data_IF_044852774040
#
_entry.id   IF_044852774040
#
_cell.length_a   1.000
_cell.length_b   1.000
_cell.length_c   1.000
_cell.angle_alpha   90.00
_cell.angle_beta   90.00
_cell.angle_gamma   90.00
#
_symmetry.space_group_name_H-M   'P 1'
#
loop_
_entity.id
_entity.type
_entity.pdbx_description
1 polymer ?
#
# COMPACT_ATOMS: atom_id res chain seq x y z
N UNK A 1 4.91 20.23 -21.43
CA UNK A 1 4.59 19.17 -22.16
C UNK A 1 3.73 19.13 -22.91
N UNK A 2 2.99 19.42 -24.41
CA UNK A 2 1.74 19.57 -24.47
C UNK A 2 0.89 18.21 -25.03
N UNK A 3 0.12 17.82 -24.42
CA UNK A 3 -0.04 15.95 -25.01
C UNK A 3 -0.72 16.39 -26.40
N UNK A 4 0.00 14.91 -27.08
CA UNK A 4 -0.39 14.83 -28.81
C UNK A 4 -1.57 14.62 -28.83
N UNK A 5 -3.15 15.33 -29.39
CA UNK A 5 -4.33 14.58 -30.16
C UNK A 5 -5.32 15.54 -29.29
N UNK A 6 -5.75 16.39 -29.56
CA UNK A 6 -7.32 17.18 -29.25
C UNK A 6 -8.13 16.38 -28.43
N UNK A 7 -7.46 16.53 -26.94
CA UNK A 7 -8.55 15.61 -25.89
C UNK A 7 -9.57 16.07 -25.94
N UNK A 8 -10.41 15.11 -25.61
CA UNK A 8 -12.28 15.74 -25.51
C UNK A 8 -12.15 16.57 -24.22
N UNK A 9 -13.14 17.73 -24.57
CA UNK A 9 -13.06 18.60 -23.08
C UNK A 9 -13.67 17.84 -21.89
N UNK A 10 -14.23 16.88 -22.10
CA UNK A 10 -15.13 16.17 -20.44
C UNK A 10 -13.50 15.63 -19.70
N UNK A 11 -12.59 14.93 -20.61
CA UNK A 11 -11.55 14.49 -19.72
C UNK A 11 -10.36 15.45 -18.92
N UNK A 12 -10.70 16.50 -19.80
CA UNK A 12 -9.80 17.83 -19.30
C UNK A 12 -10.60 18.13 -18.10
N UNK A 13 -12.04 18.58 -18.44
CA UNK A 13 -13.18 19.04 -16.90
C UNK A 13 -12.76 18.01 -16.19
N UNK A 14 -12.50 16.19 -16.05
CA UNK A 14 -12.73 15.60 -15.05
C UNK A 14 -11.30 15.48 -14.04
N UNK A 15 -10.32 16.14 -15.51
CA UNK A 15 -9.02 16.20 -14.24
C UNK A 15 -9.07 17.30 -13.72
N UNK A 16 -9.04 18.28 -13.78
CA UNK A 16 -9.51 20.08 -13.79
C UNK A 16 -10.48 19.49 -12.19
N UNK A 17 -11.79 18.66 -12.51
CA UNK A 17 -12.05 18.47 -11.11
C UNK A 17 -11.54 17.65 -10.06
N UNK A 18 -10.86 16.54 -11.05
CA UNK A 18 -9.72 15.56 -9.37
C UNK A 18 -8.88 16.66 -8.71
N UNK A 19 -8.23 17.24 -9.48
CA UNK A 19 -7.35 18.40 -8.99
C UNK A 19 -8.27 19.11 -7.64
N UNK A 20 -9.20 20.00 -7.84
CA UNK A 20 -9.79 20.85 -7.52
C UNK A 20 -10.15 19.75 -5.94
N UNK A 21 -10.39 18.53 -6.24
CA UNK A 21 -11.25 17.83 -4.90
C UNK A 21 -10.13 17.40 -3.96
N UNK A 22 -9.00 17.28 -4.85
CA UNK A 22 -7.98 16.79 -4.18
C UNK A 22 -7.42 17.87 -3.00
N UNK A 23 -7.27 19.00 -3.45
CA UNK A 23 -6.93 20.58 -2.94
C UNK A 23 -7.87 20.88 -1.98
N UNK A 24 -9.37 20.95 -1.99
CA UNK A 24 -10.55 20.63 -0.82
C UNK A 24 -10.91 19.64 0.16
N UNK A 25 -10.04 18.51 0.18
CA UNK A 25 -9.69 17.13 1.01
C UNK A 25 -8.85 17.08 1.88
N UNK A 26 -7.74 18.76 1.79
CA UNK A 26 -7.19 18.61 3.02
C UNK A 26 -5.93 18.05 2.58
N UNK A 27 -5.41 17.49 1.77
CA UNK A 27 -3.95 17.31 0.80
C UNK A 27 -3.25 18.64 -0.03
N UNK A 28 -2.52 19.50 0.62
CA UNK A 28 -2.34 21.00 0.32
C UNK A 28 -1.25 20.09 -0.86
N UNK A 29 -1.92 20.50 -2.31
CA UNK A 29 -1.02 19.86 -3.66
C UNK A 29 0.00 21.06 -4.02
N UNK A 30 1.12 21.06 -3.74
CA UNK A 30 1.73 21.98 -4.28
C UNK A 30 1.93 22.13 -6.18
N UNK A 31 2.40 23.18 -6.81
CA UNK A 31 1.90 23.60 -7.83
C UNK A 31 2.43 22.89 -8.91
N UNK A 32 3.61 22.00 -8.70
CA UNK A 32 4.27 21.07 -9.06
C UNK A 32 3.79 20.23 -9.61
N UNK A 33 2.97 19.55 -8.71
CA UNK A 33 2.03 18.32 -8.29
C UNK A 33 0.58 18.14 -8.74
N UNK A 34 0.19 19.38 -8.63
CA UNK A 34 -0.40 20.01 -9.52
C UNK A 34 -0.90 19.92 -10.96
N UNK A 35 0.25 20.49 -11.67
CA UNK A 35 0.65 20.24 -13.09
C UNK A 35 1.00 18.88 -13.22
N UNK A 36 1.79 18.08 -12.48
CA UNK A 36 1.81 17.07 -12.92
C UNK A 36 0.63 16.03 -13.43
N UNK A 37 -0.34 16.35 -12.16
CA UNK A 37 -1.83 15.86 -12.40
C UNK A 37 -2.60 16.13 -13.46
N UNK A 38 -2.50 17.61 -13.63
CA UNK A 38 -3.55 18.40 -15.10
C UNK A 38 -2.89 17.33 -16.21
N UNK A 39 -1.44 17.56 -16.45
CA UNK A 39 -1.52 16.86 -17.98
C UNK A 39 -1.13 15.67 -17.77
N UNK A 40 -1.48 14.75 -16.98
CA UNK A 40 -1.59 12.74 -16.88
C UNK A 40 -2.82 12.57 -17.02
N UNK A 41 -3.02 11.97 -18.15
CA UNK A 41 -4.80 11.90 -18.21
C UNK A 41 -4.54 10.25 -17.93
N UNK A 42 -5.56 9.94 -16.57
CA UNK A 42 -5.78 8.67 -16.18
C UNK A 42 -6.47 7.46 -16.99
N UNK A 43 -7.16 7.94 -17.06
CA UNK A 43 -8.15 6.70 -18.39
C UNK A 43 -7.41 6.15 -19.40
N UNK A 44 -6.40 6.61 -19.74
CA UNK A 44 -5.54 5.63 -20.81
C UNK A 44 -4.50 4.52 -20.10
N UNK A 45 -4.74 4.58 -18.62
CA UNK A 45 -4.32 3.62 -17.40
C UNK A 45 -5.14 2.75 -17.44
N UNK A 46 -6.25 2.94 -16.92
CA UNK A 46 -7.09 2.28 -15.89
C UNK A 46 -8.76 2.29 -17.30
N UNK A 47 -8.32 2.14 -18.70
CA UNK A 47 -9.85 1.75 -19.69
C UNK A 47 -10.50 0.77 -18.99
N UNK A 48 -10.62 -0.25 -17.74
CA UNK A 48 -10.99 -1.21 -17.40
C UNK A 48 -11.01 -1.40 -15.98
N UNK A 49 -11.32 -1.68 -14.96
CA UNK A 49 -11.36 -1.95 -13.93
C UNK A 49 -12.16 -2.67 -12.94
N UNK A 50 -12.31 -3.04 -12.01
CA UNK A 50 -13.14 -4.41 -11.38
C UNK A 50 -14.13 -3.14 -10.12
N UNK A 51 -15.51 -3.18 -10.05
CA UNK A 51 -16.02 -2.63 -9.13
C UNK A 51 -16.75 -4.02 -8.57
N UNK A 52 -16.45 -3.84 -6.71
CA UNK A 52 -16.54 -4.38 -5.99
C UNK A 52 -18.32 -4.52 -5.39
N UNK A 53 -18.63 -5.70 -5.85
CA UNK A 53 -20.37 -5.70 -5.56
C UNK A 53 -20.10 -7.23 -3.92
N UNK A 54 -20.26 -6.96 -2.92
CA UNK A 54 -19.89 -8.18 -1.91
C UNK A 54 -18.52 -8.21 -1.82
N UNK A 55 -18.54 -9.68 -2.14
CA UNK A 55 -17.36 -10.86 -2.41
C UNK A 55 -16.84 -10.65 -3.73
N UNK A 56 -17.77 -10.07 -4.99
CA UNK A 56 -17.67 -10.27 -6.93
C UNK A 56 -16.71 -8.78 -6.96
N UNK A 57 -16.10 -8.89 -7.94
CA UNK A 57 -15.17 -8.25 -9.03
C UNK A 57 -16.16 -8.15 -10.23
N UNK A 58 -16.58 -7.22 -10.80
CA UNK A 58 -17.13 -7.26 -12.01
C UNK A 58 -16.71 -6.19 -13.09
N UNK A 59 -15.76 -6.22 -14.05
CA UNK A 59 -15.08 -5.71 -14.83
C UNK A 59 -15.99 -4.76 -14.93
N UNK A 60 -15.76 -3.23 -15.35
CA UNK A 60 -16.39 -2.04 -15.64
C UNK A 60 -15.40 -1.14 -16.59
N UNK A 61 -15.99 -1.34 -17.83
CA UNK A 61 -15.73 -0.45 -19.05
C UNK A 61 -16.68 0.88 -19.64
N UNK A 62 -16.27 1.84 -19.98
CA UNK A 62 -16.76 2.81 -20.71
C UNK A 62 -17.88 2.04 -21.62
N UNK A 63 -17.69 1.08 -22.32
CA UNK A 63 -18.88 0.89 -23.14
C UNK A 63 -20.22 0.05 -22.45
N UNK A 64 -19.79 -0.24 -21.36
CA UNK A 64 -20.96 -0.88 -19.87
C UNK A 64 -22.40 0.04 -19.85
N UNK A 65 -22.37 1.37 -20.55
CA UNK A 65 -23.84 1.43 -20.53
C UNK A 65 -24.12 2.98 -20.31
N UNK A 66 -22.90 3.31 -19.05
CA UNK A 66 -22.65 4.81 -18.48
C UNK A 66 -21.35 5.39 -18.91
N UNK A 67 -20.95 5.84 -19.98
CA UNK A 67 -19.45 6.24 -20.42
C UNK A 67 -19.35 7.66 -19.29
N UNK A 68 -19.96 8.51 -18.81
CA UNK A 68 -19.71 9.63 -17.58
C UNK A 68 -20.04 9.13 -16.76
N UNK A 69 -20.77 8.02 -15.85
CA UNK A 69 -20.19 7.51 -14.38
C UNK A 69 -18.95 6.40 -14.43
N UNK A 70 -18.53 5.67 -15.33
CA UNK A 70 -17.31 5.58 -15.72
C UNK A 70 -16.21 6.14 -15.97
N UNK A 71 -16.31 7.52 -16.35
CA UNK A 71 -15.65 8.62 -16.31
C UNK A 71 -15.21 9.62 -14.93
N UNK A 72 -16.62 9.45 -14.43
CA UNK A 72 -16.64 10.07 -12.86
C UNK A 72 -15.80 9.21 -11.99
N UNK A 73 -15.96 7.59 -12.23
CA UNK A 73 -15.38 7.15 -11.14
C UNK A 73 -13.39 6.97 -11.58
N UNK A 74 -13.25 6.82 -12.99
CA UNK A 74 -11.53 6.88 -13.34
C UNK A 74 -11.32 8.36 -12.50
N UNK A 75 -11.50 9.33 -12.99
CA UNK A 75 -11.26 10.53 -11.62
C UNK A 75 -11.78 10.70 -10.35
N UNK A 76 -12.55 9.74 -9.96
CA UNK A 76 -12.75 10.04 -8.15
C UNK A 76 -11.34 9.93 -7.75
N UNK A 77 -11.63 10.20 -6.55
CA UNK A 77 -10.15 10.07 -5.69
C UNK A 77 -10.49 8.53 -4.31
N UNK A 78 -10.42 7.41 -5.67
CA UNK A 78 -10.38 6.23 -5.26
C UNK A 78 -9.34 5.67 -6.10
N UNK A 79 -8.96 4.60 -5.29
CA UNK A 79 -8.19 3.34 -5.53
C UNK A 79 -9.17 2.57 -7.06
N UNK A 80 -8.69 2.06 -7.93
CA UNK A 80 -9.37 1.44 -8.71
C UNK A 80 -8.71 0.22 -9.22
N UNK A 81 -9.30 -1.12 -8.50
CA UNK A 81 -9.04 -2.52 -8.74
C UNK A 81 -9.03 -2.63 -9.98
N UNK A 82 -7.76 -3.76 -10.36
CA UNK A 82 -7.52 -3.87 -11.58
C UNK A 82 -6.93 -5.12 -12.22
N UNK A 83 -6.59 -5.83 -11.03
CA UNK A 83 -6.16 -7.21 -10.98
C UNK A 83 -6.60 -7.92 -10.28
N UNK A 84 -6.92 -9.00 -10.01
CA UNK A 84 -7.55 -9.97 -8.90
C UNK A 84 -7.50 -11.32 -9.51
N UNK A 85 -6.30 -12.30 -8.60
CA UNK A 85 -5.46 -13.59 -8.32
C UNK A 85 -5.26 -13.52 -10.29
N UNK A 86 -4.53 -12.34 -10.34
CA UNK A 86 -3.92 -12.57 -11.60
C UNK A 86 -4.44 -12.64 -12.92
N UNK A 87 -6.01 -11.96 -12.70
CA UNK A 87 -6.64 -11.74 -14.07
C UNK A 87 -6.99 -10.25 -14.08
N UNK A 88 -6.45 -9.66 -15.05
CA UNK A 88 -6.23 -8.32 -14.84
C UNK A 88 -7.86 -7.60 -15.61
N UNK A 89 -8.16 -6.83 -15.63
CA UNK A 89 -9.12 -6.73 -15.79
C UNK A 89 -10.20 -6.53 -17.26
N UNK A 90 -8.98 -6.20 -18.04
CA UNK A 90 -9.22 -6.01 -19.53
C UNK A 90 -9.60 -7.07 -20.15
N UNK A 91 -8.40 -8.70 -19.49
CA UNK A 91 -8.61 -10.00 -20.08
C UNK A 91 -9.97 -10.45 -19.82
N UNK A 92 -10.63 -9.99 -18.21
CA UNK A 92 -12.14 -10.55 -17.67
C UNK A 92 -12.92 -10.44 -18.97
N UNK A 93 -13.48 -11.40 -19.01
CA UNK A 93 -14.87 -11.82 -19.75
C UNK A 93 -15.78 -10.84 -18.66
N UNK A 94 -17.47 -10.73 -19.02
CA UNK A 94 -18.35 -10.08 -18.43
C UNK A 94 -18.79 -10.54 -17.59
N UNK A 95 -18.30 -12.09 -16.52
CA UNK A 95 -18.42 -12.85 -16.10
C UNK A 95 -17.75 -11.49 -14.17
N UNK A 96 -18.66 -11.90 -12.91
CA UNK A 96 -17.39 -11.67 -11.89
C UNK A 96 -16.72 -12.75 -11.91
N UNK A 97 -15.60 -12.44 -10.75
CA UNK A 97 -14.25 -12.47 -10.54
C UNK A 97 -14.78 -12.85 -9.09
N UNK A 98 -13.84 -13.88 -8.25
CA UNK A 98 -13.98 -13.88 -6.94
C UNK A 98 -12.51 -13.94 -6.68
N UNK A 99 -12.01 -13.16 -5.55
CA UNK A 99 -10.04 -13.50 -5.45
C UNK A 99 -9.38 -12.36 -4.15
N UNK A 100 -8.52 -12.44 -4.79
CA UNK A 100 -7.51 -11.28 -3.78
C UNK A 100 -7.29 -9.92 -4.77
N UNK A 101 -7.59 -9.06 -4.37
CA UNK A 101 -7.16 -7.74 -5.69
C UNK A 101 -5.23 -8.01 -5.73
N UNK A 102 -4.78 -7.85 -6.74
CA UNK A 102 -3.17 -8.15 -6.93
C UNK A 102 -2.85 -6.70 -7.50
N UNK A 103 -3.37 -6.01 -8.22
CA UNK A 103 -2.83 -4.55 -8.85
C UNK A 103 -3.81 -3.50 -8.53
N UNK A 104 -3.58 -2.55 -8.66
CA UNK A 104 -4.44 -1.85 -8.90
C UNK A 104 -4.13 -0.34 -9.47
N UNK A 105 -4.69 0.76 -9.43
CA UNK A 105 -4.36 2.12 -9.98
C UNK A 105 -4.54 3.03 -8.08
N UNK A 106 -3.70 3.58 -7.55
CA UNK A 106 -3.94 4.26 -6.04
C UNK A 106 -4.40 5.37 -6.46
N UNK A 107 -5.29 5.60 -5.29
CA UNK A 107 -6.08 6.52 -4.97
C UNK A 107 -5.00 7.80 -4.97
N UNK A 108 -5.30 8.75 -5.74
CA UNK A 108 -4.89 10.03 -7.01
C UNK A 108 -4.76 11.23 -5.45
N UNK A 109 -5.15 11.24 -4.40
CA UNK A 109 -4.70 11.69 -3.27
C UNK A 109 -3.50 11.41 -2.26
N UNK A 110 -3.76 10.07 -2.35
CA UNK A 110 -2.42 8.92 -1.59
C UNK A 110 -1.18 9.19 -2.40
N UNK A 111 -1.20 8.87 -3.42
CA UNK A 111 -0.31 9.36 -4.53
C UNK A 111 0.31 11.00 -4.80
N UNK A 112 -0.22 11.75 -4.79
CA UNK A 112 -0.20 13.22 -4.66
C UNK A 112 0.74 13.38 -2.60
N UNK A 113 -0.07 12.60 -2.16
CA UNK A 113 0.91 12.73 -0.40
C UNK A 113 2.76 11.91 -0.74
N UNK A 114 2.33 10.46 -1.25
CA UNK A 114 3.73 9.97 -1.46
C UNK A 114 4.98 10.89 -2.70
N UNK A 115 4.31 11.23 -3.64
CA UNK A 115 5.06 11.81 -4.70
C UNK A 115 5.77 13.17 -3.91
N UNK A 116 4.70 13.76 -2.65
CA UNK A 116 5.83 15.08 -2.00
C UNK A 116 6.53 15.08 -1.12
N UNK A 117 6.15 13.30 -0.02
CA UNK A 117 6.92 13.22 0.58
C UNK A 117 8.19 12.47 -0.24
N UNK A 118 8.47 12.36 -1.48
CA UNK A 118 9.46 12.34 -2.88
C UNK A 118 10.37 13.22 -2.77
N UNK A 119 9.78 14.39 -2.90
CA UNK A 119 10.56 15.86 -2.58
C UNK A 119 11.26 15.45 -4.32
N UNK A 120 10.55 15.01 -5.36
CA UNK A 120 11.01 15.25 -6.78
C UNK A 120 11.27 16.26 -7.00
N UNK A 121 12.14 16.54 -8.07
CA UNK A 121 12.97 17.80 -8.81
C UNK A 121 13.16 16.95 -10.47
N UNK A 122 12.71 18.30 -11.13
CA UNK A 122 13.44 18.04 -12.43
C UNK A 122 14.48 17.22 -12.89
N UNK A 123 15.27 16.22 -13.16
CA UNK A 123 16.70 15.52 -13.38
C UNK A 123 16.98 14.61 -12.48
N UNK A 124 15.92 14.27 -11.08
CA UNK A 124 15.74 13.46 -10.52
C UNK A 124 15.60 12.22 -11.09
N UNK A 125 17.18 10.90 -10.66
CA UNK A 125 16.79 9.39 -11.06
C UNK A 125 16.23 9.05 -9.76
N UNK A 126 14.93 8.34 -10.56
CA UNK A 126 14.02 7.83 -9.61
C UNK A 126 13.77 6.37 -10.04
N UNK A 127 13.54 5.25 -8.92
CA UNK A 127 13.14 3.94 -9.19
C UNK A 127 11.78 3.87 -8.66
N UNK A 128 10.83 3.66 -9.13
CA UNK A 128 9.24 2.69 -9.23
C UNK A 128 9.44 1.66 -8.50
N UNK A 129 8.92 0.81 -7.51
CA UNK A 129 9.08 -0.54 -7.50
C UNK A 129 7.55 -0.87 -7.60
N UNK A 130 6.98 -1.13 -8.72
CA UNK A 130 5.49 -1.80 -8.78
C UNK A 130 4.63 -0.69 -10.07
N UNK A 131 5.42 -1.17 -11.11
CA UNK A 131 4.72 0.26 -12.67
C UNK A 131 3.19 -0.46 -12.52
N UNK A 132 2.41 -1.67 -12.40
CA UNK A 132 0.74 -1.48 -11.91
C UNK A 132 0.57 -1.32 -13.79
N UNK A 133 -0.13 -0.02 -13.25
CA UNK A 133 -1.29 0.71 -14.58
C UNK A 133 -0.29 1.65 -15.32
N UNK A 134 1.08 2.10 -15.07
CA UNK A 134 1.88 3.15 -15.50
C UNK A 134 1.54 4.50 -15.02
N UNK A 135 0.07 4.41 -14.53
CA UNK A 135 -0.43 6.11 -14.17
C UNK A 135 0.77 6.88 -13.17
N UNK A 136 1.22 6.21 -12.07
CA UNK A 136 2.50 7.06 -11.78
C UNK A 136 3.55 7.18 -11.91
N UNK A 137 3.87 5.98 -13.15
CA UNK A 137 4.84 6.20 -13.89
C UNK A 137 5.27 7.19 -14.39
N UNK A 138 4.17 7.89 -15.19
CA UNK A 138 3.69 9.15 -16.11
C UNK A 138 3.74 10.22 -15.31
N UNK A 139 3.15 10.12 -13.99
CA UNK A 139 3.69 11.39 -13.24
C UNK A 139 4.97 11.86 -12.70
N UNK A 140 5.63 10.31 -12.56
CA UNK A 140 7.15 10.33 -12.13
C UNK A 140 8.19 11.36 -13.43
N UNK A 141 7.05 11.15 -14.82
CA UNK A 141 8.27 11.39 -15.65
C UNK A 141 7.93 12.50 -15.98
N UNK A 142 6.66 13.48 -15.65
CA UNK A 142 6.44 14.73 -15.82
C UNK A 142 7.18 15.68 -14.83
N UNK A 143 7.88 14.96 -13.35
CA UNK A 143 8.21 15.43 -11.97
C UNK A 143 9.45 15.54 -12.77
N UNK A 144 9.78 14.43 -12.92
CA UNK A 144 11.64 14.56 -12.96
C UNK A 144 12.31 13.84 -14.46
N UNK A 145 11.71 13.94 -15.89
CA UNK A 145 12.10 13.74 -16.66
C UNK A 145 11.83 12.36 -17.16
N UNK A 146 11.14 12.42 -18.22
CA UNK A 146 11.17 10.71 -18.75
C UNK A 146 12.29 9.83 -18.40
N UNK A 147 13.41 10.24 -19.00
CA UNK A 147 14.63 9.87 -19.41
C UNK A 147 15.05 9.67 -17.92
N UNK A 148 14.56 9.62 -16.62
CA UNK A 148 15.64 9.85 -15.24
C UNK A 148 14.12 8.49 -14.40
N UNK A 149 12.99 8.37 -15.22
CA UNK A 149 12.27 7.34 -14.28
C UNK A 149 12.81 5.49 -14.75
N UNK A 150 12.87 5.29 -14.03
CA UNK A 150 12.89 3.56 -13.96
C UNK A 150 11.79 3.16 -13.35
N UNK A 151 11.50 2.11 -14.07
CA UNK A 151 9.74 1.12 -12.96
C UNK A 151 9.78 -0.19 -13.70
N UNK A 152 9.45 -0.89 -12.68
CA UNK A 152 9.99 -2.13 -12.49
C UNK A 152 8.37 -2.61 -11.96
N UNK A 153 8.45 -4.16 -12.36
CA UNK A 153 7.16 -5.09 -12.04
C UNK A 153 7.40 -6.42 -12.34
N UNK A 154 6.74 -7.30 -11.61
CA UNK A 154 7.02 -8.41 -12.30
C UNK A 154 6.65 -9.08 -13.11
N UNK A 155 5.35 -8.46 -13.27
CA UNK A 155 4.51 -9.10 -14.22
C UNK A 155 4.56 -8.98 -15.73
N UNK A 156 5.08 -9.18 -16.57
CA UNK A 156 5.09 -9.00 -18.20
C UNK A 156 3.79 -8.27 -18.90
N UNK A 157 2.74 -8.96 -18.36
CA UNK A 157 1.42 -7.95 -19.02
C UNK A 157 1.32 -6.79 -18.59
N UNK A 158 1.38 -6.56 -16.96
CA UNK A 158 1.31 -5.00 -16.92
C UNK A 158 2.61 -4.03 -17.05
N UNK A 159 3.83 -4.57 -17.16
CA UNK A 159 5.08 -4.14 -17.67
C UNK A 159 4.93 -3.27 -19.48
N UNK A 160 4.12 -4.14 -20.00
CA UNK A 160 4.10 -4.37 -21.67
C UNK A 160 2.82 -3.21 -21.96
N UNK A 161 2.07 -3.56 -21.18
CA UNK A 161 0.49 -2.64 -21.26
C UNK A 161 1.11 -0.94 -20.55
N UNK A 162 1.82 -1.10 -19.49
CA UNK A 162 2.31 0.18 -19.31
C UNK A 162 3.22 1.44 -19.94
N UNK A 163 4.05 0.63 -20.68
CA UNK A 163 4.94 0.67 -21.79
C UNK A 163 4.22 0.88 -23.35
N UNK A 164 3.29 0.76 -23.97
CA UNK A 164 2.42 1.06 -24.78
C UNK A 164 1.42 2.41 -24.02
N UNK A 165 0.92 2.27 -22.80
CA UNK A 165 0.25 3.76 -22.48
C UNK A 165 1.20 4.76 -22.43
N UNK A 166 2.43 4.82 -21.47
CA UNK A 166 3.58 5.76 -21.85
C UNK A 166 4.09 6.43 -22.97
N UNK A 167 4.26 5.43 -24.07
CA UNK A 167 4.80 5.52 -25.31
C UNK A 167 3.36 6.28 -26.30
N UNK A 168 2.18 5.78 -25.73
CA UNK A 168 1.46 6.64 -26.73
C UNK A 168 1.00 8.37 -26.16
N UNK A 169 1.53 8.95 -24.66
CA UNK A 169 1.86 9.63 -24.68
C UNK A 169 3.08 10.53 -24.93
N UNK A 170 3.72 9.87 -25.75
CA UNK A 170 4.99 10.86 -25.64
C UNK A 170 5.90 10.14 -24.66
N UNK A 171 6.26 9.61 -23.75
CA UNK A 171 6.71 9.24 -22.57
C UNK A 171 7.27 7.94 -22.61
N UNK A 172 8.76 7.96 -22.51
CA UNK A 172 9.18 7.50 -22.93
C UNK A 172 10.45 6.56 -21.59
N UNK A 173 9.89 6.71 -20.58
CA UNK A 173 11.14 6.07 -18.88
C UNK A 173 11.25 4.64 -19.34
N UNK A 174 12.26 4.07 -18.55
CA UNK A 174 13.06 2.81 -18.74
C UNK A 174 11.86 1.95 -17.89
N UNK A 175 10.81 1.14 -18.88
CA UNK A 175 9.66 0.20 -17.80
C UNK A 175 10.52 -1.07 -17.77
N UNK A 176 10.59 -2.13 -16.63
CA UNK A 176 11.56 -3.34 -17.08
C UNK A 176 10.59 -4.59 -16.39
N UNK A 177 10.24 -5.77 -16.81
CA UNK A 177 9.89 -6.80 -15.81
C UNK A 177 11.19 -7.44 -15.10
N UNK A 178 10.90 -7.19 -13.69
CA UNK A 178 11.93 -7.61 -12.82
C UNK A 178 11.24 -7.66 -11.47
N UNK A 179 11.97 -8.27 -10.57
CA UNK A 179 11.70 -8.70 -9.23
C UNK A 179 11.96 -7.26 -8.65
N UNK A 180 11.16 -6.76 -7.73
CA UNK A 180 10.88 -5.82 -7.31
C UNK A 180 11.87 -5.32 -5.73
N UNK A 181 12.34 -6.89 -5.26
CA UNK A 181 12.77 -6.91 -4.42
C UNK A 181 14.21 -6.70 -4.84
N UNK A 182 14.43 -6.96 -6.05
CA UNK A 182 15.81 -7.06 -6.48
C UNK A 182 16.18 -5.45 -6.99
N UNK A 183 15.25 -4.11 -6.90
CA UNK A 183 15.40 -2.57 -7.87
C UNK A 183 15.78 -2.94 -8.87
N UNK A 184 16.73 -2.12 -9.12
CA UNK A 184 17.18 -2.25 -10.94
C UNK A 184 18.77 -1.57 -11.08
N UNK A 185 20.09 -2.62 -10.50
CA UNK A 185 21.01 -2.24 -10.32
C UNK A 185 21.65 -1.55 -11.94
N UNK A 186 21.42 -2.07 -12.73
CA UNK A 186 21.64 -1.46 -14.25
C UNK A 186 21.41 0.00 -14.10
N UNK A 187 20.33 0.42 -13.77
CA UNK A 187 20.40 2.40 -13.50
C UNK A 187 20.92 2.69 -12.25
N UNK A 188 21.24 2.11 -11.05
CA UNK A 188 21.59 2.51 -9.99
C UNK A 188 22.50 3.75 -10.46
N UNK A 189 23.16 4.72 -9.11
CA UNK A 189 22.82 4.60 -8.43
C UNK A 189 20.84 5.63 -8.53
N UNK A 190 20.16 5.89 -7.65
CA UNK A 190 18.85 6.44 -7.71
C UNK A 190 18.76 7.41 -6.31
N UNK A 191 18.79 8.76 -6.87
CA UNK A 191 17.85 9.85 -5.87
C UNK A 191 16.95 9.74 -5.23
N UNK A 192 16.24 8.70 -6.08
CA UNK A 192 15.00 9.01 -5.21
C UNK A 192 14.13 7.46 -5.39
N UNK A 193 13.65 6.73 -4.18
CA UNK A 193 12.79 5.02 -4.61
C UNK A 193 11.70 5.65 -4.41
N UNK A 194 10.52 4.71 -4.83
CA UNK A 194 9.35 4.91 -4.30
C UNK A 194 8.63 3.61 -4.52
N UNK A 195 8.22 3.14 -3.55
CA UNK A 195 7.39 1.50 -3.62
C UNK A 195 5.82 1.97 -3.80
N UNK A 196 5.61 1.17 -4.58
CA UNK A 196 3.94 1.31 -4.69
C UNK A 196 3.32 0.01 -4.82
N UNK A 197 3.75 -0.68 -3.62
CA UNK A 197 3.72 -2.46 -3.28
C UNK A 197 4.35 -2.15 -1.82
N UNK A 198 3.51 -2.87 -0.92
CA UNK A 198 3.78 -2.94 0.29
C UNK A 198 4.71 -3.97 0.63
N UNK A 199 6.16 -3.83 1.77
CA UNK A 199 7.11 -4.74 2.18
C UNK A 199 6.53 -4.99 3.57
N UNK A 200 7.26 -6.12 4.46
CA UNK A 200 7.16 -6.35 5.27
C UNK A 200 8.41 -5.52 5.89
N UNK A 201 9.95 -5.93 5.18
CA UNK A 201 10.83 -4.59 5.61
C UNK A 201 11.93 -4.18 4.39
N UNK A 202 11.87 -3.23 4.46
CA UNK A 202 12.90 -2.64 2.94
C UNK A 202 14.10 -3.19 2.60
N UNK A 203 14.00 -4.02 1.22
CA UNK A 203 14.61 -5.02 0.74
C UNK A 203 16.25 -4.18 1.09
N UNK A 204 17.55 -4.85 1.35
CA UNK A 204 18.61 -4.28 0.93
C UNK A 204 19.26 -3.88 -0.11
N UNK A 205 19.01 -4.54 -1.68
CA UNK A 205 18.99 -3.82 -2.71
C UNK A 205 18.37 -2.38 -2.38
N UNK A 206 17.49 -1.97 -1.96
CA UNK A 206 16.49 -0.74 -2.56
C UNK A 206 18.05 0.49 -1.78
N UNK A 207 18.45 0.31 -0.67
CA UNK A 207 19.68 0.73 0.06
C UNK A 207 21.02 0.68 -1.00
N UNK A 208 21.23 -0.39 -1.31
CA UNK A 208 22.59 -0.15 -2.04
C UNK A 208 22.38 0.50 -3.37
N UNK A 209 21.15 0.49 -3.78
CA UNK A 209 20.73 1.53 -4.89
C UNK A 209 20.70 2.94 -5.05
N UNK A 210 20.13 2.94 -3.19
CA UNK A 210 19.71 4.41 -3.29
C UNK A 210 21.07 5.13 -3.03
N UNK A 211 20.94 6.33 -3.84
CA UNK A 211 22.42 7.38 -3.54
C UNK A 211 22.73 8.03 -2.12
N UNK A 212 23.36 8.52 -1.41
CA UNK A 212 23.36 8.78 -0.42
C UNK A 212 22.70 10.04 -0.26
N UNK A 213 22.02 10.63 0.70
CA UNK A 213 21.04 11.24 1.23
C UNK A 213 19.96 11.25 0.08
N UNK A 214 19.74 10.36 -1.11
CA UNK A 214 18.35 10.04 -1.35
C UNK A 214 17.25 9.73 -0.70
N UNK A 215 15.99 9.91 -1.20
CA UNK A 215 15.19 9.70 -0.37
C UNK A 215 14.62 8.45 -0.79
N UNK A 216 13.97 7.95 0.23
CA UNK A 216 12.93 6.39 -0.10
C UNK A 216 11.24 6.73 0.71
N UNK A 217 10.33 6.49 -0.03
CA UNK A 217 9.05 6.59 0.63
C UNK A 217 8.22 5.10 -0.17
N UNK A 218 8.25 4.39 1.06
CA UNK A 218 7.89 3.16 1.25
C UNK A 218 6.47 2.47 1.90
N UNK A 219 5.81 1.90 1.66
CA UNK A 219 4.37 1.15 2.24
C UNK A 219 5.31 -0.02 3.07
N UNK A 220 4.97 0.20 4.56
CA UNK A 220 5.60 -0.96 5.44
C UNK A 220 4.45 -1.57 5.86
N UNK A 221 4.05 -3.00 5.84
CA UNK A 221 2.75 -3.69 6.46
C UNK A 221 2.98 -4.65 6.90
N UNK A 222 2.57 -5.00 7.72
CA UNK A 222 2.72 -6.62 8.62
C UNK A 222 1.97 -7.44 8.38
N UNK A 223 1.98 -8.37 8.91
CA UNK A 223 0.84 -9.51 8.54
C UNK A 223 -0.54 -9.38 9.48
N UNK A 224 -0.69 -7.97 10.06
CA UNK A 224 -2.04 -7.93 10.91
C UNK A 224 -2.77 -6.45 10.17
N UNK A 225 -2.50 -6.00 8.85
CA UNK A 225 -3.16 -5.28 7.85
C UNK A 225 -2.62 -3.86 8.41
N UNK A 226 -1.87 -3.83 9.50
CA UNK A 226 -1.78 -2.23 9.25
C UNK A 226 -0.95 -2.04 8.43
N UNK A 227 -0.94 -1.23 7.68
CA UNK A 227 -0.35 -0.55 6.64
C UNK A 227 0.03 1.21 7.20
N UNK A 228 1.51 1.40 6.76
CA UNK A 228 2.20 2.56 6.91
C UNK A 228 2.83 3.13 6.06
N UNK A 229 3.11 4.59 5.90
CA UNK A 229 3.80 5.17 4.75
C UNK A 229 5.48 5.32 5.50
N UNK A 230 6.65 5.08 4.66
CA UNK A 230 7.20 5.44 5.58
C UNK A 230 8.27 6.12 4.78
N UNK A 231 8.82 7.28 5.48
CA UNK A 231 9.53 8.59 4.41
C UNK A 231 11.14 8.19 4.79
N UNK A 232 12.04 7.82 4.04
CA UNK A 232 13.44 7.11 5.21
C UNK A 232 14.50 8.37 3.77
N UNK A 233 15.49 8.46 4.27
CA UNK A 233 16.42 9.09 4.04
C UNK A 233 18.10 8.05 4.10
N UNK A 234 18.78 8.28 2.78
CA UNK A 234 19.92 7.04 3.13
C UNK A 234 21.18 8.41 3.68
N UNK A 235 21.50 7.34 4.39
CA UNK A 235 22.78 8.05 5.32
C UNK A 235 24.11 7.60 5.01
N UNK A 236 25.71 8.81 5.12
CA UNK A 236 26.79 8.18 4.61
C UNK A 236 27.28 6.83 5.48
N UNK A 237 26.89 6.21 6.31
CA UNK A 237 27.05 5.33 6.62
C UNK A 237 26.62 3.97 5.95
N UNK A 238 25.52 3.89 5.10
CA UNK A 238 25.00 2.92 4.12
C UNK A 238 23.36 2.57 4.56
N UNK A 239 23.09 3.39 6.13
CA UNK A 239 21.82 2.83 6.79
C UNK A 239 20.81 4.05 6.22
N UNK A 240 19.45 3.76 6.68
CA UNK A 240 18.37 5.13 6.29
C UNK A 240 17.90 5.23 6.99
N UNK A 241 17.37 6.60 7.75
CA UNK A 241 16.73 6.87 8.81
C UNK A 241 15.42 7.86 8.25
N UNK A 242 13.98 7.64 9.01
CA UNK A 242 13.33 8.73 8.94
C UNK A 242 11.98 8.34 9.52
N UNK A 243 11.04 8.56 8.93
CA UNK A 243 9.74 8.80 9.59
C UNK A 243 8.69 8.30 9.24
N UNK A 244 7.53 7.68 9.74
CA UNK A 244 6.18 7.20 9.29
C UNK A 244 4.90 8.53 8.80
N UNK A 245 4.51 8.66 7.94
CA UNK A 245 3.75 9.68 7.46
C UNK A 245 2.39 9.58 7.83
N UNK A 246 1.89 10.59 7.92
CA UNK A 246 0.63 10.57 9.11
C UNK A 246 -0.68 10.34 8.51
N UNK A 247 -0.38 9.80 6.23
CA UNK A 247 -1.43 9.39 5.58
C UNK A 247 -1.42 7.92 5.75
N UNK A 248 -2.57 7.23 6.52
CA UNK A 248 -2.07 5.74 6.29
C UNK A 248 -2.12 5.34 4.36
N UNK A 249 -1.83 3.91 4.80
CA UNK A 249 -1.15 3.03 3.41
C UNK A 249 -1.63 1.75 3.17
N UNK A 250 -2.84 1.26 2.55
CA UNK A 250 -2.60 -0.29 2.94
C UNK A 250 -2.24 -0.89 0.77
N UNK A 251 -0.91 -0.85 0.65
CA UNK A 251 -0.61 -1.57 -0.25
C UNK A 251 -0.78 -3.10 -0.76
N UNK A 252 -1.00 -3.69 -1.69
CA UNK A 252 -0.94 -4.90 -2.03
C UNK A 252 0.60 -5.32 -1.61
N UNK A 253 0.60 -6.73 -1.26
CA UNK A 253 2.19 -6.88 -0.76
C UNK A 253 2.94 -7.24 -1.98
N UNK A 254 4.29 -6.69 -1.94
CA UNK A 254 5.72 -7.02 -2.47
C UNK A 254 5.39 -8.78 -3.36
N UNK A 255 4.90 -8.81 -4.13
CA UNK A 255 5.13 -10.12 -4.47
C UNK A 255 6.80 -11.04 -5.02
N UNK A 256 6.96 -11.49 -3.44
CA UNK A 256 8.68 -11.93 -3.36
C UNK A 256 7.92 -13.92 -2.74
N UNK A 257 8.62 -14.76 -3.81
CA UNK A 257 8.31 -15.95 -3.63
C UNK A 257 7.92 -16.96 -2.87
N UNK A 258 8.22 -16.15 -1.90
CA UNK A 258 7.42 -16.60 0.07
C UNK A 258 6.20 -16.39 0.67
N UNK A 259 5.70 -15.66 0.06
CA UNK A 259 4.15 -15.20 0.20
C UNK A 259 3.35 -16.17 -0.21
N UNK A 260 3.02 -17.25 0.00
CA UNK A 260 2.00 -18.40 -0.34
C UNK A 260 0.91 -18.03 0.54
N UNK A 261 -0.51 -17.90 -0.04
CA UNK A 261 -1.65 -17.90 0.74
C UNK A 261 -2.09 -18.74 1.06
N UNK A 262 -2.05 -18.80 2.80
CA UNK A 262 -2.46 -19.77 3.83
C UNK A 262 -3.67 -19.68 4.40
N UNK A 263 -4.93 -20.05 4.05
CA UNK A 263 -6.80 -20.06 4.56
C UNK A 263 -5.47 -20.01 6.35
N UNK A 264 -6.96 -19.19 7.35
CA UNK A 264 -6.95 -19.72 8.70
C UNK A 264 -6.90 -21.14 8.87
N UNK A 265 -6.64 -21.89 9.43
CA UNK A 265 -7.04 -23.06 9.79
C UNK A 265 -8.20 -23.10 10.51
N UNK A 266 -9.11 -24.24 10.49
CA UNK A 266 -10.77 -24.36 11.32
C UNK A 266 -10.51 -24.47 12.51
N UNK A 267 -10.97 -23.61 13.91
CA UNK A 267 -10.33 -23.79 15.02
C UNK A 267 -11.01 -25.16 15.30
N UNK A 268 -10.21 -25.68 16.13
CA UNK A 268 -10.63 -26.86 16.79
C UNK A 268 -10.45 -26.24 18.12
N UNK A 269 -11.27 -25.35 18.96
CA UNK A 269 -11.02 -25.09 20.13
C UNK A 269 -10.77 -25.53 21.09
N UNK A 270 -9.60 -25.56 21.77
CA UNK A 270 -9.41 -26.56 23.06
C UNK A 270 -9.28 -25.77 24.56
N UNK A 271 -9.36 -24.15 24.39
CA UNK A 271 -9.35 -23.32 25.52
C UNK A 271 -10.19 -22.18 24.86
N UNK A 272 -11.22 -21.75 25.74
CA UNK A 272 -11.78 -20.53 25.31
C UNK A 272 -11.64 -19.84 26.93
N UNK A 273 -11.56 -18.31 26.75
CA UNK A 273 -11.20 -17.31 27.63
C UNK A 273 -12.12 -16.22 27.22
N UNK A 274 -12.19 -14.85 28.45
CA UNK A 274 -12.68 -13.87 28.40
C UNK A 274 -11.66 -13.04 27.79
N UNK A 275 -11.91 -11.98 26.85
CA UNK A 275 -10.98 -10.83 26.92
C UNK A 275 -11.87 -9.31 27.11
N UNK A 276 -11.28 -8.21 27.51
CA UNK A 276 -11.49 -7.17 27.51
C UNK A 276 -11.70 -6.13 26.44
N UNK A 277 -11.02 -7.01 25.57
CA UNK A 277 -10.78 -6.48 24.23
C UNK A 277 -10.88 -7.09 23.26
N UNK A 278 -11.99 -6.00 22.31
CA UNK A 278 -12.56 -6.27 20.86
C UNK A 278 -11.65 -6.65 19.84
N UNK A 279 -12.42 -7.71 18.43
CA UNK A 279 -11.48 -7.84 17.80
C UNK A 279 -11.35 -6.73 17.04
N UNK A 280 -12.26 -5.84 16.80
CA UNK A 280 -12.08 -4.72 16.20
C UNK A 280 -11.11 -3.63 16.31
N UNK A 281 -10.71 -3.40 17.99
CA UNK A 281 -9.20 -2.96 17.77
C UNK A 281 -8.59 -2.93 16.95
N UNK A 282 -7.94 -4.60 16.12
CA UNK A 282 -7.01 -3.79 15.05
C UNK A 282 -7.89 -3.21 13.78
N UNK A 283 -9.05 -2.92 13.57
CA UNK A 283 -9.39 -2.45 12.90
C UNK A 283 -8.74 -0.68 12.81
N UNK A 284 -8.12 -0.04 13.63
CA UNK A 284 -7.84 0.70 13.97
C UNK A 284 -5.78 0.25 13.08
N UNK A 285 -5.69 0.90 11.78
CA UNK A 285 -4.64 0.62 11.63
C UNK A 285 -3.12 0.77 11.89
N UNK A 286 -3.59 2.18 12.82
CA UNK A 286 -2.12 2.78 13.79
C UNK A 286 -2.13 1.50 14.77
N UNK A 287 -3.21 0.80 15.50
CA UNK A 287 -3.18 0.01 16.32
C UNK A 287 -2.68 -1.33 15.83
N UNK A 288 -3.22 -1.89 14.74
CA UNK A 288 -2.84 -2.83 14.61
C UNK A 288 -1.28 -3.14 13.42
N UNK A 289 -0.96 -1.39 13.14
CA UNK A 289 1.16 -1.98 13.02
C UNK A 289 1.32 -1.81 14.37
N UNK A 290 1.05 -1.17 15.06
CA UNK A 290 1.85 -1.04 16.64
C UNK A 290 2.08 -2.33 17.32
N UNK A 291 0.44 -3.33 17.22
CA UNK A 291 0.86 -4.53 17.75
C UNK A 291 1.25 -5.59 16.82
N UNK A 292 1.53 -5.67 15.67
CA UNK A 292 2.52 -6.52 14.47
C UNK A 292 3.72 -6.12 14.99
N UNK A 293 4.38 -5.47 15.95
CA UNK A 293 5.64 -5.32 16.41
C UNK A 293 6.07 -5.59 17.52
N UNK A 294 5.00 -6.14 18.44
CA UNK A 294 4.71 -7.37 19.13
C UNK A 294 4.39 -9.00 18.89
N UNK A 295 4.38 -8.79 17.77
CA UNK A 295 3.69 -10.28 17.12
C UNK A 295 5.35 -11.25 16.91
N UNK A 296 4.89 -12.31 16.59
CA UNK A 296 5.81 -12.94 15.67
C UNK A 296 5.62 -13.02 14.14
N UNK A 297 6.54 -12.61 13.26
CA UNK A 297 6.55 -12.30 11.82
C UNK A 297 5.92 -13.15 10.85
N UNK A 298 5.38 -14.42 11.47
CA UNK A 298 4.63 -15.87 10.98
C UNK A 298 3.20 -15.22 11.40
N UNK A 299 3.09 -15.02 12.22
CA UNK A 299 1.91 -15.02 12.24
C UNK A 299 0.88 -13.85 11.67
N UNK A 300 -0.38 -14.44 11.06
CA UNK A 300 -1.04 -13.94 10.40
C UNK A 300 -2.55 -13.53 10.59
N UNK A 301 -3.12 -12.34 10.10
CA UNK A 301 -4.60 -11.92 10.32
C UNK A 301 -5.38 -12.63 9.07
N UNK A 302 -6.58 -13.16 9.56
CA UNK A 302 -7.71 -13.00 8.74
C UNK A 302 -9.27 -12.13 9.44
N UNK A 303 -9.63 -11.39 8.75
CA UNK A 303 -10.73 -10.65 8.94
C UNK A 303 -12.48 -10.91 8.11
N UNK A 304 -13.24 -10.76 8.98
CA UNK A 304 -14.74 -11.16 8.52
C UNK A 304 -15.55 -10.59 9.36
N UNK A 305 -16.78 -9.66 8.69
CA UNK A 305 -17.58 -9.33 9.53
C UNK A 305 -18.97 -10.51 8.69
N UNK A 306 -19.89 -11.14 9.56
CA UNK A 306 -20.58 -11.81 9.83
C UNK A 306 -21.82 -10.59 9.32
N UNK A 307 -23.19 -11.23 8.84
CA UNK A 307 -24.49 -10.66 8.38
C UNK A 307 -25.37 -10.02 9.20
N UNK A 308 -24.98 -10.76 10.43
CA UNK A 308 -25.46 -10.21 11.66
C UNK A 308 -25.02 -9.08 12.01
N UNK A 309 -23.79 -9.30 11.51
CA UNK A 309 -22.60 -7.40 12.41
C UNK A 309 -21.68 -8.10 13.20
N UNK A 310 -21.67 -9.63 13.45
CA UNK A 310 -20.31 -10.05 14.23
C UNK A 310 -19.19 -10.10 13.76
N UNK A 311 -18.12 -9.14 14.29
CA UNK A 311 -16.73 -8.95 14.31
C UNK A 311 -16.28 -10.71 14.24
N UNK A 312 -15.42 -10.64 13.09
CA UNK A 312 -14.69 -12.05 13.94
C UNK A 312 -12.82 -12.27 12.58
N UNK A 313 -12.45 -11.79 14.24
CA UNK A 313 -10.92 -11.38 13.82
C UNK A 313 -10.30 -13.20 14.60
N UNK A 314 -9.37 -13.78 12.87
CA UNK A 314 -8.61 -15.00 13.59
C UNK A 314 -6.90 -14.64 13.37
N UNK A 315 -6.69 -15.13 14.41
CA UNK A 315 -5.03 -15.20 14.48
C UNK A 315 -4.65 -16.32 13.87
N UNK A 316 -3.56 -16.06 13.65
CA UNK A 316 -2.91 -17.74 12.97
C UNK A 316 -1.37 -17.85 12.93
N UNK A 317 -0.58 -19.34 12.99
CA UNK A 317 0.48 -19.46 12.42
C UNK A 317 0.73 -20.68 12.10
N UNK A 318 1.10 -20.89 10.59
CA UNK A 318 1.09 -22.26 9.91
C UNK A 318 2.03 -22.69 10.32
N UNK A 319 3.00 -22.61 11.12
CA UNK A 319 4.17 -23.14 11.07
C UNK A 319 4.13 -24.19 12.46
N UNK A 320 3.20 -23.61 13.84
CA UNK A 320 3.01 -24.36 14.97
C UNK A 320 1.69 -24.65 15.01
N UNK A 321 0.90 -24.33 13.54
CA UNK A 321 -0.70 -24.41 13.75
C UNK A 321 -1.21 -23.85 15.26
N UNK A 322 -0.91 -22.56 15.77
CA UNK A 322 -1.39 -22.06 16.55
C UNK A 322 -2.82 -21.18 16.10
N UNK A 323 -3.41 -21.31 16.81
CA UNK A 323 -4.79 -20.26 16.19
C UNK A 323 -5.76 -19.86 17.05
N UNK A 324 -5.83 -18.22 16.94
CA UNK A 324 -6.73 -17.82 17.99
C UNK A 324 -8.10 -17.08 16.99
N UNK A 325 -9.32 -17.32 17.70
CA UNK A 325 -10.46 -16.70 17.17
C UNK A 325 -11.27 -15.51 18.33
N UNK A 326 -11.37 -14.74 18.06
CA UNK A 326 -11.88 -13.64 18.47
C UNK A 326 -13.42 -13.38 18.01
N UNK A 327 -13.99 -13.32 18.28
CA UNK A 327 -15.66 -13.25 18.03
C UNK A 327 -16.36 -12.15 18.96
N UNK A 328 -16.69 -11.37 18.31
CA UNK A 328 -17.19 -10.15 19.47
C UNK A 328 -18.38 -9.51 18.94
N UNK A 329 -19.66 -9.25 19.49
CA UNK A 329 -20.52 -7.79 18.89
C UNK A 329 -19.72 -6.28 19.03
N UNK A 330 -20.26 -5.97 18.24
CA UNK A 330 -19.20 -4.06 18.54
C UNK A 330 -20.04 -3.53 19.57
N UNK A 331 -21.01 -4.13 20.56
CA UNK A 331 -21.20 -3.53 21.69
C UNK A 331 -21.79 -4.72 22.88
N UNK A 332 -21.29 -5.63 22.62
CA UNK A 332 -21.27 -6.91 23.60
C UNK A 332 -20.36 -6.76 25.17
N UNK A 333 -20.40 -7.65 26.00
CA UNK A 333 -20.46 -7.62 27.61
C UNK A 333 -18.33 -7.98 27.24
N UNK A 334 -18.00 -8.05 26.07
CA UNK A 334 -16.27 -8.64 26.66
C UNK A 334 -16.30 -9.58 25.02
N UNK A 335 -15.53 -9.83 24.36
CA UNK A 335 -14.90 -11.02 23.63
C UNK A 335 -14.45 -12.14 23.91
N UNK A 336 -14.93 -13.12 23.19
CA UNK A 336 -14.38 -14.77 23.52
C UNK A 336 -13.48 -14.89 22.73
N UNK A 337 -12.17 -15.80 23.47
CA UNK A 337 -11.46 -15.76 22.83
C UNK A 337 -11.01 -17.50 22.90
N UNK A 338 -10.85 -18.07 21.40
CA UNK A 338 -10.90 -19.48 21.45
C UNK A 338 -9.76 -19.63 20.97
N UNK A 339 -8.55 -20.29 21.41
CA UNK A 339 -7.72 -20.97 21.79
C UNK A 339 -7.87 -22.39 20.75
N UNK A 340 -6.50 -22.20 19.85
CA UNK A 340 -6.28 -24.05 19.49
C UNK A 340 -5.18 -23.74 19.05
N UNK A 341 -4.07 -24.88 19.13
CA UNK A 341 -2.49 -24.84 19.17
C UNK A 341 -1.82 -24.49 20.44
N UNK A 342 -0.04 -24.30 20.65
CA UNK A 342 0.21 -24.37 21.67
C UNK A 342 0.38 -22.90 22.23
N UNK A 343 -0.05 -21.82 21.39
CA UNK A 343 -0.03 -20.44 21.47
C UNK A 343 -1.46 -19.88 21.55
N UNK A 344 -1.50 -18.96 22.68
CA UNK A 344 -2.62 -17.80 22.47
C UNK A 344 -2.09 -16.69 21.67
N UNK A 345 -2.42 -16.52 20.55
CA UNK A 345 -2.07 -15.03 19.84
C UNK A 345 -2.62 -14.07 20.07
N UNK A 346 -3.65 -13.96 20.58
CA UNK A 346 -4.51 -12.88 21.00
C UNK A 346 -3.57 -12.12 22.49
N UNK A 347 -3.01 -13.19 23.34
CA UNK A 347 -2.28 -12.57 24.45
C UNK A 347 -1.25 -11.26 24.14
N UNK A 348 -0.75 -11.55 23.31
CA UNK A 348 0.39 -10.55 22.65
C UNK A 348 -0.18 -9.43 22.22
N UNK A 349 -1.58 -9.76 21.80
CA UNK A 349 -2.36 -8.32 20.85
C UNK A 349 -2.82 -7.26 22.49
N UNK A 350 -3.32 -7.74 23.21
CA UNK A 350 -4.04 -7.72 24.79
C UNK A 350 -2.72 -6.29 25.65
N UNK A 351 -1.20 -7.51 25.51
CA UNK A 351 -0.26 -6.84 26.05
C UNK A 351 0.17 -5.43 24.94
N UNK A 352 0.10 -5.31 23.98
CA UNK A 352 0.38 -3.91 22.97
C UNK A 352 -0.45 -3.36 22.97
N UNK A 353 -2.06 -3.70 23.59
CA UNK A 353 -3.17 -2.29 24.03
C UNK A 353 -2.75 -1.90 24.95
N UNK A 354 -2.28 -2.34 25.80
CA UNK A 354 -1.84 -1.81 27.57
C UNK A 354 -0.57 -1.16 27.21
N UNK A 355 0.42 -1.60 26.51
CA UNK A 355 1.24 -0.89 26.14
C UNK A 355 1.14 0.62 25.53
N UNK A 356 -0.05 0.52 24.43
CA UNK A 356 -0.20 1.53 23.54
C UNK A 356 -1.03 2.75 24.55
N UNK A 357 -1.63 1.98 25.21
CA UNK A 357 -2.78 2.89 26.49
C UNK A 357 -1.23 3.98 27.52
N UNK A 358 -0.53 3.24 27.85
CA UNK A 358 -0.15 3.42 28.40
C UNK A 358 1.04 4.63 28.00
N UNK A 359 1.53 4.59 26.54
CA UNK A 359 2.14 5.50 26.26
C UNK A 359 0.90 6.90 25.34
N UNK A 360 0.36 6.69 25.80
CA UNK A 360 -0.83 7.65 25.48
C UNK A 360 -1.44 7.58 23.57
N UNK A 361 -1.73 6.48 23.16
CA UNK A 361 -1.67 6.13 21.96
C UNK A 361 -1.09 6.59 21.16
N UNK A 362 0.09 6.83 20.73
CA UNK A 362 0.65 7.26 19.90
C UNK A 362 0.44 7.63 18.59
N UNK A 363 0.41 8.37 17.65
CA UNK A 363 -0.02 8.52 16.82
C UNK A 363 1.18 8.15 15.78
N UNK A 364 0.82 8.08 14.31
CA UNK A 364 1.68 7.21 13.57
C UNK A 364 2.60 7.48 12.77
N UNK A 365 2.47 9.03 12.84
CA UNK A 365 3.40 10.18 12.82
C UNK A 365 4.32 10.13 13.49
N UNK A 366 4.35 9.81 14.57
CA UNK A 366 5.38 10.40 16.16
C UNK A 366 6.42 8.77 15.75
N UNK A 367 5.89 7.93 15.18
CA UNK A 367 7.39 6.94 14.62
C UNK A 367 8.50 7.18 14.20
N UNK A 368 9.43 6.90 14.24
CA UNK A 368 10.49 7.11 13.63
C UNK A 368 11.00 5.44 12.68
N UNK A 369 11.96 5.48 11.75
CA UNK A 369 12.02 4.01 11.61
C UNK A 369 13.61 4.60 10.82
N UNK A 370 14.56 3.50 11.35
CA UNK A 370 15.74 2.84 11.19
C UNK A 370 16.17 1.86 10.14
N UNK A 371 16.48 1.31 9.08
CA UNK A 371 16.92 0.58 8.63
C UNK A 371 18.13 0.56 7.98
N UNK A 372 18.51 -0.43 7.99
CA UNK A 372 20.23 -1.26 7.55
C UNK A 372 20.11 -2.41 6.82
N UNK A 373 21.39 -2.94 6.20
CA UNK A 373 21.50 -4.32 6.01
C UNK A 373 21.33 -5.40 6.92
N UNK A 374 21.68 -4.70 8.81
CA UNK A 374 22.13 -5.69 9.72
C UNK A 374 20.62 -6.02 10.40
N UNK A 375 19.52 -4.80 10.02
CA UNK A 375 18.23 -5.25 10.84
C UNK A 375 17.90 -3.52 10.76
N UNK A 376 15.99 -3.63 10.93
CA UNK A 376 15.00 -2.48 10.92
C UNK A 376 14.80 -2.46 11.71
N UNK A 377 14.33 -1.28 12.47
CA UNK A 377 13.53 -0.75 14.07
C UNK A 377 12.44 -0.01 13.96
N UNK A 378 11.61 0.13 14.23
CA UNK A 378 10.62 1.01 14.05
C UNK A 378 10.95 2.08 15.75
N UNK A 379 11.24 3.00 16.05
CA UNK A 379 11.23 3.79 17.23
C UNK A 379 10.04 4.88 17.81
N UNK A 380 9.67 5.10 18.86
CA UNK A 380 8.75 5.97 19.69
C UNK A 380 9.53 6.91 20.58
N UNK A 381 9.82 8.16 20.95
CA UNK A 381 10.33 8.76 21.99
C UNK A 381 9.23 9.55 22.44
N UNK A 382 9.31 9.03 23.90
CA UNK A 382 8.03 9.61 25.08
C UNK A 382 8.08 10.79 25.27
N UNK A 383 6.75 11.79 25.57
CA UNK A 383 6.80 13.31 26.87
C UNK A 383 7.66 12.75 27.40
N UNK A 384 8.72 12.04 28.17
CA UNK A 384 9.61 11.84 28.94
C UNK A 384 10.66 11.57 28.59
N UNK A 385 11.57 11.72 27.53
CA UNK A 385 12.18 11.32 26.94
C UNK A 385 12.98 9.88 26.14
N UNK A 386 12.03 8.89 27.43
CA UNK A 386 12.36 7.66 26.89
C UNK A 386 11.85 6.92 25.41
N UNK A 387 13.13 6.21 24.96
CA UNK A 387 13.06 5.63 24.07
C UNK A 387 12.20 4.65 23.72
N UNK A 388 11.59 3.74 23.07
CA UNK A 388 10.65 2.61 22.82
C UNK A 388 11.56 2.25 21.23
N UNK A 389 11.69 1.19 21.52
CA UNK A 389 12.12 0.47 20.40
C UNK A 389 11.53 -0.95 20.04
N UNK A 390 11.60 -1.04 18.77
CA UNK A 390 10.82 -2.41 18.02
C UNK A 390 11.55 -2.82 17.11
N UNK A 391 12.02 -3.99 16.97
CA UNK A 391 12.65 -4.61 15.38
C UNK A 391 11.18 -4.91 14.29
N UNK A 392 11.27 -5.27 13.12
CA UNK A 392 10.45 -5.33 12.07
C UNK A 392 10.48 -6.18 11.45
#
# INVERSE_FOLDING_TARGET
MTLPVEEDPQYIEARVRLVQRMDQGGVVLPSRLAEAFLNTPRHPFVPVFYRREADQFIPWRSSNGDASAWLAQVYADDSLITEVDGVHAEEAGPSAVVGVPTSSSTAPSLMADMLDALDLREGTRVLEVGTGTGYNAALLCHLAGAENVTTVDHSAGLTSAAQERLNALGLHPHVAREDGAKGFPARAPFDRIIATCSVRRIPNSWFDQCATGGLMVVPIKGTLAGGMLARLKKLPDGAAAGHILHTPAAFMPLLSGEDSPSEAPEPVSRETRESKLSGSVLDDWTFSFFAQLHMDPSARREYRREPDGTHITTLFDARDGSCTRVADEPEGPGAQVHVSGPRDLWAPIERAHETWLALNRPRREWFTITASPDGQAITYTDPSGKVHQWAL
#
